data_IF_285604503998
#
_entry.id   IF_285604503998
#
_cell.length_a   1.000
_cell.length_b   1.000
_cell.length_c   1.000
_cell.angle_alpha   90.00
_cell.angle_beta   90.00
_cell.angle_gamma   90.00
#
_symmetry.space_group_name_H-M   'P 1'
#
loop_
_entity.id
_entity.type
_entity.pdbx_description
1 polymer ?
#
# COMPACT_ATOMS: atom_id res chain seq x y z
N UNK A 1 -2.25 12.62 -6.91
CA UNK A 1 -3.05 13.31 -6.55
C UNK A 1 -2.18 14.62 -6.88
N UNK A 2 -2.06 15.38 -7.65
CA UNK A 2 -1.24 16.69 -8.05
C UNK A 2 -1.48 17.46 -6.65
N UNK A 3 -3.18 18.12 -6.36
CA UNK A 3 -2.74 18.73 -4.56
C UNK A 3 -2.27 17.95 -3.96
N UNK A 4 -2.07 17.02 -3.54
CA UNK A 4 -1.61 16.45 -2.27
C UNK A 4 0.42 16.46 -2.42
N UNK A 5 0.36 16.14 -3.61
CA UNK A 5 1.91 15.94 -4.44
C UNK A 5 2.18 17.61 -4.21
N UNK A 6 1.74 18.75 -4.81
CA UNK A 6 2.49 19.61 -4.60
C UNK A 6 2.48 20.85 -3.19
N UNK A 7 2.32 19.94 -2.34
CA UNK A 7 2.94 20.42 -0.99
C UNK A 7 4.31 19.94 -0.69
N UNK A 8 5.01 20.95 -0.82
CA UNK A 8 6.65 20.74 -0.66
C UNK A 8 7.35 19.19 0.26
N UNK A 9 6.18 19.46 1.42
CA UNK A 9 6.46 18.45 2.57
C UNK A 9 6.09 17.12 2.25
N UNK A 10 5.25 17.06 1.47
CA UNK A 10 4.87 15.63 0.40
C UNK A 10 5.50 15.05 -0.04
N UNK A 11 6.19 15.97 -1.16
CA UNK A 11 7.15 15.55 -2.37
C UNK A 11 7.93 14.60 -2.11
N UNK A 12 8.48 14.13 -1.06
CA UNK A 12 9.54 13.59 -1.02
C UNK A 12 9.38 11.96 -0.82
N UNK A 13 8.14 12.13 0.23
CA UNK A 13 7.31 10.70 0.76
C UNK A 13 6.21 10.56 -0.65
N UNK A 14 5.96 11.20 -1.46
CA UNK A 14 4.85 10.85 -2.75
C UNK A 14 5.46 10.06 -3.86
N UNK A 15 5.50 9.13 -4.16
CA UNK A 15 6.11 8.36 -5.33
C UNK A 15 5.41 8.71 -6.13
N UNK A 16 4.21 8.77 -6.01
CA UNK A 16 2.99 8.65 -7.25
C UNK A 16 2.66 7.74 -8.15
N UNK A 17 2.04 7.79 -9.52
CA UNK A 17 1.15 6.38 -9.96
C UNK A 17 1.59 5.81 -10.98
N UNK A 18 2.79 6.11 -11.30
CA UNK A 18 3.59 5.15 -12.15
C UNK A 18 4.32 4.57 -11.28
N UNK A 19 5.00 5.03 -10.45
CA UNK A 19 5.50 4.13 -9.57
C UNK A 19 5.20 2.61 -8.62
N UNK A 20 3.47 3.23 -8.11
CA UNK A 20 2.35 2.28 -7.64
C UNK A 20 1.79 1.30 -8.45
N UNK A 21 1.85 1.68 -9.98
CA UNK A 21 2.01 0.50 -10.45
C UNK A 21 2.96 -0.36 -10.77
N UNK A 22 4.24 0.16 -10.49
CA UNK A 22 5.24 -0.78 -10.44
C UNK A 22 5.46 -1.46 -9.16
N UNK A 23 5.02 -1.16 -8.14
CA UNK A 23 4.31 -1.72 -6.69
C UNK A 23 3.79 -2.98 -6.83
N UNK A 24 2.72 -2.79 -7.20
CA UNK A 24 1.76 -3.39 -7.80
C UNK A 24 1.78 -4.65 -8.40
N UNK A 25 2.53 -3.99 -9.81
CA UNK A 25 3.03 -5.38 -10.28
C UNK A 25 3.93 -6.87 -9.52
N UNK A 26 5.22 -5.79 -8.60
CA UNK A 26 5.55 -7.04 -7.70
C UNK A 26 4.82 -7.60 -6.87
N UNK A 27 3.95 -7.07 -5.83
CA UNK A 27 3.63 -6.96 -4.66
C UNK A 27 2.37 -8.28 -5.60
N UNK A 28 1.80 -8.05 -6.01
CA UNK A 28 0.69 -9.08 -6.83
C UNK A 28 1.08 -9.88 -7.70
N UNK A 29 2.62 -10.19 -8.07
CA UNK A 29 3.10 -11.11 -8.76
C UNK A 29 3.10 -12.39 -7.95
N UNK A 30 2.44 -13.73 -8.44
CA UNK A 30 1.99 -14.78 -8.00
C UNK A 30 3.72 -15.68 -7.69
N UNK A 31 4.95 -15.17 -8.25
CA UNK A 31 5.86 -15.85 -8.15
C UNK A 31 6.89 -14.98 -7.25
N UNK A 32 6.00 -13.77 -6.57
CA UNK A 32 6.77 -12.76 -5.38
C UNK A 32 6.53 -13.38 -4.15
N UNK A 33 7.60 -13.65 -3.75
CA UNK A 33 7.16 -14.04 -2.10
C UNK A 33 7.70 -13.10 -0.97
N UNK A 34 7.56 -11.72 -1.81
CA UNK A 34 8.63 -10.77 -0.61
C UNK A 34 7.30 -9.92 -0.52
N UNK A 35 6.89 -9.25 0.57
CA UNK A 35 5.64 -8.52 1.49
C UNK A 35 6.45 -7.11 1.01
N UNK A 36 5.59 -6.23 -0.03
CA UNK A 36 6.52 -4.75 0.26
C UNK A 36 5.00 -4.19 0.66
N UNK A 37 4.26 -4.23 1.38
CA UNK A 37 3.12 -3.36 1.82
C UNK A 37 3.46 -2.27 2.35
N UNK A 38 4.42 -2.64 3.74
CA UNK A 38 5.09 -1.76 4.26
C UNK A 38 6.00 -0.42 3.82
N UNK A 39 6.20 -1.22 2.59
CA UNK A 39 7.49 -0.36 2.03
C UNK A 39 6.86 0.85 0.95
N UNK A 40 5.19 0.12 0.67
CA UNK A 40 4.43 0.90 -0.48
C UNK A 40 3.65 1.59 0.40
N UNK A 41 3.26 1.74 1.22
CA UNK A 41 2.59 2.89 2.92
C UNK A 41 4.05 3.68 3.45
N UNK A 42 5.51 3.68 3.89
CA UNK A 42 6.34 4.09 4.55
C UNK A 42 6.98 4.70 3.66
N UNK A 43 7.50 4.22 2.92
CA UNK A 43 8.70 4.37 1.93
C UNK A 43 8.11 5.34 0.41
N UNK A 44 7.00 4.77 -0.23
CA UNK A 44 6.22 5.41 -1.33
C UNK A 44 5.09 6.01 -1.10
N UNK A 45 4.66 6.20 0.18
CA UNK A 45 3.11 6.88 0.35
C UNK A 45 1.96 6.61 -0.79
N UNK A 46 1.93 5.82 -0.77
CA UNK A 46 -0.27 5.26 -1.06
C UNK A 46 -0.49 5.76 -0.44
N UNK A 47 -0.35 6.07 1.07
CA UNK A 47 -1.39 6.78 1.96
C UNK A 47 -1.88 8.21 1.17
N UNK A 48 -1.28 9.08 0.94
CA UNK A 48 -1.01 9.96 0.64
C UNK A 48 -1.81 10.00 -1.07
N UNK A 49 -2.23 9.47 -1.35
CA UNK A 49 -3.15 9.13 -3.05
C UNK A 49 -4.85 9.45 -2.87
N UNK A 50 -5.28 9.92 -2.91
CA UNK A 50 -6.84 10.22 -2.71
C UNK A 50 -7.98 9.36 -3.31
N UNK A 51 -7.50 8.30 -4.51
CA UNK A 51 -8.29 7.83 -5.20
C UNK A 51 -9.48 8.74 -6.21
N UNK A 52 -8.94 9.90 -6.64
CA UNK A 52 -9.42 10.53 -7.11
C UNK A 52 -9.53 10.44 -8.90
N UNK A 53 -9.05 9.11 -9.43
CA UNK A 53 -8.98 8.77 -11.02
C UNK A 53 -7.95 10.41 -11.44
N UNK A 54 -7.24 11.30 -11.25
CA UNK A 54 -6.61 11.73 -11.67
C UNK A 54 -5.63 11.52 -12.56
N UNK A 55 -5.06 9.97 -12.19
CA UNK A 55 -3.63 9.80 -12.88
C UNK A 55 -4.63 8.58 -14.18
N UNK A 56 -5.79 8.04 -13.78
CA UNK A 56 -5.90 7.40 -15.44
C UNK A 56 -6.37 8.35 -16.36
N UNK A 57 -7.35 9.51 -15.86
CA UNK A 57 -7.64 10.16 -16.63
C UNK A 57 -7.13 11.28 -17.83
N UNK A 58 -5.34 10.86 -17.42
CA UNK A 58 -4.69 11.53 -17.95
C UNK A 58 -3.56 11.04 -18.51
N UNK A 59 -3.41 9.31 -18.50
CA UNK A 59 -3.10 8.35 -18.90
C UNK A 59 -2.90 7.91 -20.34
N UNK A 60 -2.29 8.39 -21.44
CA UNK A 60 -2.21 8.56 -22.49
C UNK A 60 -2.39 6.79 -22.83
N UNK A 61 -1.65 6.06 -22.28
CA UNK A 61 -1.96 4.52 -22.81
C UNK A 61 -3.55 3.63 -22.07
N UNK A 62 -4.58 4.80 -21.34
CA UNK A 62 -5.51 4.39 -21.33
C UNK A 62 -5.19 3.06 -20.22
N UNK A 63 -4.24 3.33 -19.25
CA UNK A 63 -4.39 2.39 -18.19
C UNK A 63 -4.68 2.67 -16.94
N UNK A 64 -6.05 1.40 -16.88
CA UNK A 64 -6.98 1.70 -15.48
C UNK A 64 -6.10 1.80 -14.43
N UNK A 65 -5.06 2.80 -14.16
CA UNK A 65 -3.93 2.29 -12.30
C UNK A 65 -4.84 2.47 -11.45
N UNK A 66 -6.08 3.46 -10.99
CA UNK A 66 -6.35 3.18 -9.99
C UNK A 66 -7.07 2.24 -9.49
N UNK A 67 -7.82 1.81 -10.76
CA UNK A 67 -9.14 0.76 -10.34
C UNK A 67 -7.81 -0.97 -10.30
N UNK A 68 -6.96 -1.18 -11.42
CA UNK A 68 -6.43 -2.07 -11.49
C UNK A 68 -4.90 -2.22 -10.23
N UNK A 69 -4.70 -1.10 -10.17
CA UNK A 69 -3.05 -0.85 -9.07
C UNK A 69 -3.52 -0.15 -7.53
N UNK A 70 -4.28 0.70 -7.97
CA UNK A 70 -3.68 1.52 -6.18
C UNK A 70 -4.78 0.70 -5.56
N UNK A 71 -5.92 0.31 -5.65
CA UNK A 71 -7.14 0.39 -4.98
C UNK A 71 -6.62 -1.11 -4.32
N UNK A 72 -6.00 -2.30 -5.15
CA UNK A 72 -5.90 -3.47 -4.50
C UNK A 72 -4.21 -2.95 -3.74
N UNK A 73 -3.43 -1.93 -4.16
CA UNK A 73 -2.40 -1.95 -3.18
C UNK A 73 -2.65 -1.40 -1.52
N UNK A 74 -3.93 -0.15 -1.80
CA UNK A 74 -4.50 0.50 -0.59
C UNK A 74 -5.33 -1.20 0.19
N UNK A 75 -6.06 -1.45 -0.38
CA UNK A 75 -6.73 -2.85 0.40
C UNK A 75 -5.93 -3.62 1.68
N UNK A 76 -4.67 -4.33 0.88
CA UNK A 76 -3.85 -4.97 0.92
C UNK A 76 -3.10 -4.43 2.00
N UNK A 77 -2.85 -3.16 2.19
CA UNK A 77 -1.99 -2.17 3.63
C UNK A 77 -3.08 -2.07 4.30
N UNK A 78 -4.07 -1.70 3.77
CA UNK A 78 -5.73 -1.73 4.99
C UNK A 78 -5.63 -2.62 5.86
N UNK A 79 -5.83 -3.94 5.30
CA UNK A 79 -5.86 -5.46 5.38
C UNK A 79 -5.20 -5.62 6.91
N UNK A 80 -3.81 -5.30 6.12
CA UNK A 80 -2.93 -5.80 7.69
C UNK A 80 -2.41 -4.83 8.74
N UNK A 81 -3.04 -3.48 8.60
CA UNK A 81 -2.91 -2.24 9.27
C UNK A 81 -3.95 -2.18 10.56
N UNK A 82 -5.26 -2.39 10.10
CA UNK A 82 -6.41 -2.38 10.22
C UNK A 82 -6.87 -3.64 10.94
N UNK A 83 -6.80 -4.54 10.61
CA UNK A 83 -7.64 -5.36 10.86
C UNK A 83 -7.29 -5.80 12.35
N UNK A 84 -8.35 -5.80 13.45
CA UNK A 84 -8.40 -5.94 14.40
C UNK A 84 -8.28 -7.44 15.02
N UNK A 85 -8.64 -8.33 14.22
CA UNK A 85 -8.48 -9.85 14.14
C UNK A 85 -6.99 -10.07 14.42
N UNK A 86 -6.23 -9.69 13.24
CA UNK A 86 -4.50 -9.82 13.39
C UNK A 86 -4.05 -9.20 14.27
N UNK A 87 -4.35 -7.99 14.48
CA UNK A 87 -3.52 -7.73 15.64
C UNK A 87 -4.34 -8.24 16.93
N UNK A 88 -5.05 -8.35 17.49
CA UNK A 88 -5.54 -8.90 18.62
C UNK A 88 -4.80 -10.16 18.87
N UNK A 89 -4.90 -11.18 17.75
CA UNK A 89 -4.20 -12.46 17.45
C UNK A 89 -2.98 -12.53 17.68
N UNK A 90 -2.17 -11.38 17.30
CA UNK A 90 -0.75 -11.31 17.24
C UNK A 90 -0.22 -10.97 18.89
N UNK A 91 -0.88 -9.68 19.75
CA UNK A 91 -0.91 -9.56 21.16
C UNK A 91 -1.35 -10.57 22.01
N UNK A 92 -2.61 -11.50 21.46
CA UNK A 92 -2.80 -12.40 22.96
C UNK A 92 -2.17 -13.67 23.01
N UNK A 93 -2.13 -14.15 21.84
CA UNK A 93 -1.08 -15.57 21.60
C UNK A 93 0.50 -15.62 22.13
N UNK A 94 1.12 -14.38 22.90
CA UNK A 94 1.82 -14.44 23.30
C UNK A 94 1.94 -14.13 24.80
N UNK A 95 1.43 -15.27 25.18
CA UNK A 95 1.04 -15.45 27.02
C UNK A 95 1.15 -17.05 26.83
N UNK A 96 1.67 -18.22 26.25
CA UNK A 96 1.70 -19.32 27.09
C UNK A 96 3.73 -20.10 26.85
N UNK A 97 4.87 -19.11 27.28
CA UNK A 97 5.80 -19.60 27.31
C UNK A 97 5.98 -19.80 28.82
N UNK A 98 5.35 -20.29 29.59
CA UNK A 98 5.02 -20.40 30.97
C UNK A 98 5.02 -22.15 31.18
N UNK A 99 5.37 -23.26 30.84
CA UNK A 99 5.97 -24.11 31.89
C UNK A 99 6.76 -24.99 31.45
N UNK A 100 7.55 -25.45 32.13
CA UNK A 100 8.92 -25.93 32.12
C UNK A 100 9.13 -27.37 32.22
N UNK A 101 9.76 -27.85 31.48
CA UNK A 101 10.53 -28.76 31.77
C UNK A 101 11.64 -29.21 31.02
#
# INVERSE_FOLDING_TARGET
CHVIRDHEENKPAFAGPRFFLRYAELDMHPLDTHDRRELAQSAAGIGLCNITKCCTEVCPENIKITDNAIIPMKERVVDRKYDPLVWLGSKIRRRDDRTEL
#
